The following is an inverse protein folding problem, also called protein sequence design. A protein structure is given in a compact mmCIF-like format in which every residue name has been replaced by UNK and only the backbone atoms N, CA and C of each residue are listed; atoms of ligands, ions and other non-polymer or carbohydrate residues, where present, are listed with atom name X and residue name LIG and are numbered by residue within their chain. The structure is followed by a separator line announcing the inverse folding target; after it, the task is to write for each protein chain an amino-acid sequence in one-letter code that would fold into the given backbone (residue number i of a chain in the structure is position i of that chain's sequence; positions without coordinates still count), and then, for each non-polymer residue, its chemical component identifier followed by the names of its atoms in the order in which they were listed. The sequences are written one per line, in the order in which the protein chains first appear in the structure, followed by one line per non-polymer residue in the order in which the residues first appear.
data_IF_592087993394
#
_entry.id   IF_592087993394
#
_cell.length_a   1.000
_cell.length_b   1.000
_cell.length_c   1.000
_cell.angle_alpha   90.00
_cell.angle_beta   90.00
_cell.angle_gamma   90.00
#
_symmetry.space_group_name_H-M   'P 1'
#
loop_
_entity.id
_entity.type
_entity.pdbx_description
1 polymer ?
#
# COMPACT_ATOMS: atom_id res chain seq x y z
N UNK A 1 17.17 -16.21 14.68
CA UNK A 1 17.22 -14.54 13.65
C UNK A 1 16.72 -14.96 12.50
N UNK A 2 15.75 -14.36 12.34
CA UNK A 2 14.93 -14.69 10.91
C UNK A 2 15.94 -13.31 10.18
N UNK A 3 16.18 -13.39 9.25
CA UNK A 3 16.79 -12.10 8.04
C UNK A 3 15.43 -11.04 8.29
N UNK A 4 15.63 -10.10 8.60
CA UNK A 4 15.00 -8.63 8.49
C UNK A 4 14.73 -8.49 7.34
N UNK A 5 13.17 -8.77 6.65
CA UNK A 5 12.58 -8.86 5.19
C UNK A 5 12.80 -7.55 4.47
N UNK A 6 13.75 -7.50 2.98
CA UNK A 6 13.64 -6.35 2.18
C UNK A 6 12.33 -5.74 1.49
N UNK A 7 11.66 -5.32 2.13
CA UNK A 7 10.01 -4.82 1.35
C UNK A 7 10.12 -4.63 -0.06
N UNK A 8 11.40 -3.15 -0.26
CA UNK A 8 11.58 -2.88 -0.89
C UNK A 8 12.29 -3.59 -2.49
N UNK A 9 12.96 -4.84 -1.94
CA UNK A 9 13.62 -5.54 -3.09
C UNK A 9 12.58 -6.76 -3.64
N UNK A 10 11.46 -7.20 -2.05
CA UNK A 10 10.70 -7.97 -2.96
C UNK A 10 9.84 -7.37 -3.49
N UNK A 11 9.24 -5.95 -3.26
CA UNK A 11 8.16 -5.58 -4.28
C UNK A 11 8.72 -5.69 -5.72
N UNK A 12 10.26 -4.66 -5.73
CA UNK A 12 11.03 -5.11 -7.22
C UNK A 12 10.86 -6.58 -8.02
N UNK A 13 11.53 -7.45 -7.30
CA UNK A 13 11.24 -8.85 -7.47
C UNK A 13 10.34 -9.11 -8.52
N UNK A 14 9.06 -9.24 -7.56
CA UNK A 14 7.53 -9.37 -7.65
C UNK A 14 6.93 -8.95 -8.69
N UNK A 15 7.22 -7.46 -9.19
CA UNK A 15 6.89 -6.56 -10.23
C UNK A 15 7.59 -7.06 -11.23
N UNK A 16 8.78 -7.48 -11.33
CA UNK A 16 9.73 -8.46 -12.59
C UNK A 16 9.02 -9.35 -12.99
N UNK A 17 8.54 -10.26 -12.04
CA UNK A 17 8.24 -11.86 -12.33
C UNK A 17 6.71 -11.60 -12.54
N UNK A 18 6.22 -10.67 -11.90
CA UNK A 18 4.82 -10.48 -12.93
C UNK A 18 4.53 -9.90 -13.98
N UNK A 19 5.69 -9.33 -14.61
CA UNK A 19 5.98 -9.02 -15.92
C UNK A 19 6.54 -10.29 -16.84
N UNK A 20 7.26 -10.84 -16.08
CA UNK A 20 7.95 -12.33 -17.10
C UNK A 20 7.32 -13.13 -17.47
N UNK A 21 6.29 -13.47 -16.08
CA UNK A 21 5.50 -14.62 -15.91
C UNK A 21 4.43 -14.63 -16.68
N UNK A 22 3.71 -13.52 -16.30
CA UNK A 22 2.19 -13.16 -16.92
C UNK A 22 2.05 -12.31 -18.25
N UNK A 23 3.24 -12.45 -18.97
CA UNK A 23 3.37 -12.05 -20.34
C UNK A 23 2.88 -10.63 -20.79
N UNK A 24 2.62 -9.63 -19.49
CA UNK A 24 1.97 -8.09 -19.69
C UNK A 24 3.44 -7.39 -19.66
N UNK A 25 3.79 -7.08 -20.95
CA UNK A 25 5.25 -6.20 -21.35
C UNK A 25 4.81 -4.81 -20.69
N UNK A 26 3.28 -4.37 -20.68
CA UNK A 26 2.64 -2.91 -19.92
C UNK A 26 2.67 -2.68 -18.55
N UNK A 27 3.20 -3.76 -17.86
CA UNK A 27 2.75 -4.08 -16.69
C UNK A 27 3.46 -2.52 -15.78
N UNK A 28 2.85 -1.66 -15.46
CA UNK A 28 3.45 -0.46 -14.77
C UNK A 28 3.39 -0.44 -13.23
N UNK A 29 4.10 0.29 -13.04
CA UNK A 29 4.38 -0.06 -11.72
C UNK A 29 2.98 0.47 -10.45
N UNK A 30 2.26 1.45 -10.73
CA UNK A 30 0.93 1.61 -10.83
C UNK A 30 -0.22 0.48 -10.65
N UNK A 31 -0.09 -0.47 -11.84
CA UNK A 31 -0.72 -1.96 -11.84
C UNK A 31 -0.72 -2.68 -11.42
N UNK A 32 0.62 -3.11 -11.18
CA UNK A 32 1.01 -3.84 -9.84
C UNK A 32 0.69 -3.29 -8.90
N UNK A 33 0.68 -1.98 -8.65
CA UNK A 33 0.56 -1.63 -7.16
C UNK A 33 -1.11 -2.12 -6.70
N UNK A 34 -1.35 -1.43 -7.80
CA UNK A 34 -3.20 -1.42 -7.63
C UNK A 34 -3.76 -2.88 -7.61
N UNK A 35 -2.89 -3.99 -8.04
CA UNK A 35 -3.99 -5.27 -8.48
C UNK A 35 -3.23 -5.95 -6.62
N UNK A 36 -2.07 -5.82 -6.75
CA UNK A 36 -1.24 -6.66 -5.69
C UNK A 36 -0.92 -6.24 -4.23
N UNK A 37 -1.18 -4.79 -4.33
CA UNK A 37 -0.95 -3.95 -2.69
C UNK A 37 -1.76 -3.76 -2.17
N UNK A 38 -2.89 -2.63 -3.01
CA UNK A 38 -3.97 -1.90 -2.98
C UNK A 38 -5.62 -2.89 -2.93
N UNK A 39 -4.99 -3.90 -3.52
CA UNK A 39 -6.38 -4.57 -3.80
C UNK A 39 -7.59 -4.29 -4.72
N UNK A 40 -7.14 -3.18 -5.76
CA UNK A 40 -7.82 -2.70 -6.70
C UNK A 40 -7.98 -3.51 -8.25
N UNK A 41 -9.39 -3.42 -8.54
CA UNK A 41 -10.11 -4.79 -9.53
C UNK A 41 -10.19 -3.61 -10.75
N UNK A 42 -9.69 -3.03 -11.78
CA UNK A 42 -10.04 -2.15 -12.39
C UNK A 42 -10.79 -2.33 -13.85
N UNK A 43 -9.47 -3.61 -14.35
CA UNK A 43 -9.47 -3.32 -15.61
C UNK A 43 -9.26 -2.59 -16.57
N UNK A 44 -8.63 -1.24 -16.23
CA UNK A 44 -8.38 0.36 -16.86
C UNK A 44 -7.03 0.64 -16.08
N UNK A 45 -6.00 0.72 -16.79
CA UNK A 45 -4.44 0.89 -16.39
C UNK A 45 -4.69 2.57 -16.10
N UNK A 46 -5.39 3.26 -16.65
CA UNK A 46 -5.35 5.35 -16.33
C UNK A 46 -6.04 5.40 -14.96
N UNK A 47 -7.03 3.70 -14.76
CA UNK A 47 -8.06 4.11 -13.27
C UNK A 47 -6.72 3.77 -12.23
N UNK A 48 -6.07 2.63 -12.65
CA UNK A 48 -5.15 1.81 -11.51
C UNK A 48 -4.30 3.27 -10.94
N UNK A 49 -3.39 3.86 -12.23
CA UNK A 49 -2.88 5.22 -12.25
C UNK A 49 -3.02 5.82 -10.95
N UNK A 50 -4.28 6.39 -11.32
CA UNK A 50 -5.44 7.41 -10.57
C UNK A 50 -5.68 6.80 -8.93
N UNK A 51 -5.97 5.60 -8.78
CA UNK A 51 -6.25 4.81 -7.69
C UNK A 51 -5.15 4.65 -6.90
N UNK A 52 -3.63 4.40 -7.41
CA UNK A 52 -2.48 4.41 -6.99
C UNK A 52 -1.63 5.84 -6.27
N UNK A 53 -1.81 6.03 -7.34
CA UNK A 53 -1.60 8.12 -6.54
C UNK A 53 -2.25 8.31 -5.61
N UNK A 54 -3.57 8.24 -5.28
CA UNK A 54 -3.93 8.48 -3.84
C UNK A 54 -4.31 8.20 -2.74
N UNK A 55 -3.81 6.46 -3.33
CA UNK A 55 -3.38 5.50 -2.35
C UNK A 55 -2.37 5.82 -1.56
N UNK A 56 -1.40 6.01 -2.06
CA UNK A 56 0.46 6.51 -2.08
C UNK A 56 0.24 7.59 -1.24
N UNK A 57 -0.41 9.03 -1.90
CA UNK A 57 -0.67 9.57 -1.17
C UNK A 57 -1.19 9.99 0.18
N UNK A 58 -2.41 9.51 0.61
CA UNK A 58 -2.42 8.60 2.21
C UNK A 58 -1.78 7.72 2.44
N UNK A 59 -1.00 7.12 1.95
CA UNK A 59 0.01 6.43 3.11
C UNK A 59 1.38 7.51 3.17
N UNK A 60 1.39 8.40 2.31
CA UNK A 60 2.54 9.29 2.76
C UNK A 60 2.29 10.10 4.20
N UNK A 61 0.63 10.89 3.76
CA UNK A 61 0.13 11.30 4.98
C UNK A 61 -0.15 11.01 6.34
N UNK A 62 -0.42 9.19 6.33
CA UNK A 62 -0.54 8.70 7.36
C UNK A 62 0.71 8.60 8.50
N UNK A 63 1.82 8.08 7.36
CA UNK A 63 3.37 7.82 7.93
C UNK A 63 4.02 9.17 8.58
N UNK A 64 3.46 10.11 7.85
CA UNK A 64 4.33 11.25 7.96
C UNK A 64 3.23 12.17 9.19
N UNK A 65 2.24 11.69 9.76
CA UNK A 65 1.64 12.06 10.81
C UNK A 65 1.15 13.68 10.22
N UNK A 66 1.31 13.66 9.11
CA UNK A 66 0.90 14.77 8.21
C UNK A 66 -0.60 14.99 7.43
N UNK A 67 -1.70 14.31 8.05
CA UNK A 67 -3.15 13.82 7.19
C UNK A 67 -3.76 14.90 7.45
N UNK A 68 -3.62 15.99 8.85
CA UNK A 68 -4.39 17.30 8.84
C UNK A 68 -4.13 18.13 7.55
N UNK A 69 -3.10 18.52 7.19
CA UNK A 69 -1.83 18.72 6.15
C UNK A 69 -2.59 18.87 4.93
N UNK A 70 -2.64 17.29 4.70
CA UNK A 70 -3.03 16.69 3.59
C UNK A 70 -4.48 16.87 3.42
N UNK A 71 -5.53 16.91 3.83
CA UNK A 71 -6.99 17.32 4.17
C UNK A 71 -7.25 18.35 3.72
N UNK A 72 -6.53 19.64 4.37
CA UNK A 72 -7.15 20.67 4.58
C UNK A 72 -6.72 21.52 2.89
N UNK A 73 -5.22 20.41 2.12
CA UNK A 73 -5.51 21.13 0.74
C UNK A 73 -6.39 21.35 -0.51
N UNK A 74 -7.61 20.52 -0.65
CA UNK A 74 -8.64 20.81 -1.13
C UNK A 74 -9.87 19.80 -0.68
N UNK A 75 -10.71 20.18 -1.18
CA UNK A 75 -12.19 19.03 -1.00
C UNK A 75 -12.31 17.97 -1.60
N UNK A 76 -11.03 17.93 -2.21
CA UNK A 76 -11.29 16.44 -3.00
C UNK A 76 -10.02 15.88 -2.51
N UNK A 77 -8.64 15.94 -1.79
CA UNK A 77 -7.89 15.61 -0.79
C UNK A 77 -8.71 14.69 0.44
N UNK A 78 -9.81 15.84 1.30
CA UNK A 78 -10.05 15.46 2.16
C UNK A 78 -11.22 13.93 1.73
N UNK A 79 -12.07 14.18 0.62
CA UNK A 79 -12.55 13.65 -0.43
C UNK A 79 -12.13 11.87 -0.39
N UNK A 80 -10.62 12.16 -1.02
CA UNK A 80 -9.67 10.76 -1.07
C UNK A 80 -9.20 10.06 0.39
N UNK A 81 -8.92 11.23 0.95
CA UNK A 81 -8.52 10.43 2.30
C UNK A 81 -9.48 9.77 3.22
N UNK A 82 -10.83 9.95 3.24
CA UNK A 82 -11.89 9.34 3.31
C UNK A 82 -11.94 7.97 2.94
N UNK A 83 -12.48 8.38 1.31
CA UNK A 83 -12.49 6.91 0.33
C UNK A 83 -11.03 5.94 0.79
N UNK A 84 -10.49 6.31 0.73
CA UNK A 84 -8.71 5.70 0.75
C UNK A 84 -8.99 4.56 2.84
N UNK A 85 -9.30 5.82 3.09
CA UNK A 85 -9.13 4.90 4.52
C UNK A 85 -10.39 4.22 4.98
N UNK A 86 -11.04 3.85 4.00
CA UNK A 86 -12.52 3.10 3.91
C UNK A 86 -11.91 1.84 3.40
N UNK A 87 -11.12 1.80 2.47
CA UNK A 87 -10.86 1.03 1.41
C UNK A 87 -10.32 -0.28 2.47
N UNK A 88 -10.58 -1.59 1.81
CA UNK A 88 -10.06 -2.62 3.01
C UNK A 88 -8.36 -2.55 3.28
N UNK A 89 -7.79 -2.49 2.15
CA UNK A 89 -6.16 -2.30 2.51
C UNK A 89 -5.76 -1.44 3.86
N UNK A 90 -6.73 -0.12 3.96
CA UNK A 90 -6.64 1.08 4.88
C UNK A 90 -7.29 0.66 6.48
N UNK A 91 -8.41 0.33 6.15
CA UNK A 91 -9.35 -0.05 7.34
C UNK A 91 -8.86 -1.39 8.14
N UNK A 92 -8.09 -1.84 7.47
CA UNK A 92 -7.81 -3.39 8.33
C UNK A 92 -6.37 -2.91 9.11
N UNK A 93 -5.64 -1.43 8.93
CA UNK A 93 -4.08 -1.17 9.11
C UNK A 93 -4.45 -0.26 9.75
N UNK A 94 -5.57 0.72 10.15
CA UNK A 94 -5.49 2.07 10.65
C UNK A 94 -6.38 2.01 12.24
N UNK A 95 -6.36 2.62 13.07
CA UNK A 95 -6.62 3.42 13.89
C UNK A 95 -7.27 4.92 14.01
N UNK A 96 -8.07 5.05 14.92
CA UNK A 96 -8.24 6.30 14.44
C UNK A 96 -9.18 7.43 15.43
N UNK A 97 -9.37 6.81 16.49
CA UNK A 97 -9.44 7.39 17.85
C UNK A 97 -10.89 7.63 17.94
N UNK A 98 -10.89 9.27 17.84
CA UNK A 98 -12.17 9.73 17.71
C UNK A 98 -12.64 11.08 16.62
N UNK A 99 -11.72 10.29 15.69
CA UNK A 99 -11.77 11.30 14.37
C UNK A 99 -11.13 10.36 13.27
N UNK A 100 -11.46 9.94 11.79
CA UNK A 100 -10.99 9.38 10.47
C UNK A 100 -9.46 10.50 10.48
N UNK A 101 -10.09 11.54 10.63
CA UNK A 101 -9.04 12.64 9.89
C UNK A 101 -7.48 12.64 10.58
N UNK A 102 -7.33 12.18 11.65
CA UNK A 102 -6.20 11.88 12.74
C UNK A 102 -5.78 10.12 12.51
N UNK A 103 -6.20 9.47 11.75
CA UNK A 103 -5.90 8.11 11.81
C UNK A 103 -4.19 8.06 11.62
N UNK A 104 -4.34 6.92 12.33
CA UNK A 104 -2.33 6.04 12.38
C UNK A 104 -2.49 4.89 12.32
N UNK A 105 -1.59 4.18 11.32
CA UNK A 105 -1.05 2.53 11.28
C UNK A 105 -1.18 1.84 12.85
N UNK A 106 -1.97 0.87 13.06
CA UNK A 106 -2.14 0.37 14.26
C UNK A 106 -2.30 -1.65 13.74
N UNK A 107 -2.05 -2.26 14.50
CA UNK A 107 -2.61 -3.38 14.75
C UNK A 107 -4.22 -3.27 15.10
N UNK A 108 -5.14 -3.80 14.67
CA UNK A 108 -6.48 -4.37 14.28
C UNK A 108 -7.02 -4.87 15.79
N UNK A 109 -7.33 -4.13 16.56
CA UNK A 109 -7.75 -4.64 18.33
C UNK A 109 -9.09 -5.06 18.10
N UNK A 110 -8.92 -6.28 19.30
CA UNK A 110 -10.49 -6.89 19.13
C UNK A 110 -11.04 -7.59 20.52
N UNK A 111 -11.98 -7.69 20.59
CA UNK A 111 -12.01 -8.37 22.35
C UNK A 111 -11.24 -9.36 22.67
N UNK A 112 -10.01 -10.24 21.26
CA UNK A 112 -9.21 -10.80 22.28
C UNK A 112 -8.31 -10.48 21.92
N UNK A 113 -8.11 -8.86 22.14
CA UNK A 113 -7.09 -8.57 21.71
C UNK A 113 -6.07 -7.51 20.35
N UNK A 114 -4.90 -7.77 20.39
CA UNK A 114 -4.23 -7.10 19.04
C UNK A 114 -3.84 -8.21 18.41
N UNK A 115 -4.21 -7.57 17.32
CA UNK A 115 -3.83 -8.85 15.71
C UNK A 115 -2.90 -8.44 14.84
N UNK A 116 -1.94 -9.36 14.29
CA UNK A 116 -1.36 -8.65 13.74
C UNK A 116 -2.25 -7.86 12.19
N UNK A 117 -1.36 -6.99 11.36
CA UNK A 117 -1.81 -6.20 10.12
C UNK A 117 -1.71 -7.59 9.42
N UNK A 118 -2.90 -7.88 8.50
CA UNK A 118 -2.79 -9.11 7.95
C UNK A 118 -2.78 -8.79 6.09
N UNK A 119 -1.86 -8.54 5.39
CA UNK A 119 -2.10 -8.50 3.47
C UNK A 119 -2.43 -10.07 3.31
N UNK A 120 -3.20 -9.37 2.10
CA UNK A 120 -3.49 -10.74 1.25
C UNK A 120 -3.19 -10.43 -0.08
N UNK A 121 -2.23 -10.96 -0.51
CA UNK A 121 -1.48 -10.64 -2.49
C UNK A 121 -1.45 -12.05 -2.71
N UNK A 122 -2.12 -11.91 -4.44
CA UNK A 122 -1.72 -12.79 -5.26
C UNK A 122 -0.28 -12.37 -5.74
N UNK A 123 0.13 -11.54 -5.70
CA UNK A 123 1.19 -11.39 -6.55
C UNK A 123 3.09 -10.60 -5.92
N UNK A 124 2.96 -10.94 -4.56
CA UNK A 124 3.67 -10.62 -3.39
C UNK A 124 4.59 -12.18 -3.70
N UNK A 125 6.54 -11.90 -3.96
CA UNK A 125 7.26 -13.36 -3.60
C UNK A 125 8.57 -13.28 -2.76
N UNK A 126 8.46 -13.93 -1.95
CA UNK A 126 10.37 -13.73 -1.33
C UNK A 126 11.04 -15.03 -2.37
N UNK A 127 11.93 -14.54 -3.50
CA UNK A 127 12.62 -15.00 -4.01
C UNK A 127 11.17 -15.61 -4.99
N UNK A 128 11.76 -17.27 -4.96
CA UNK A 128 10.78 -18.01 -6.01
C UNK A 128 9.58 -18.35 -5.10
N UNK A 129 9.57 -17.94 -3.88
CA UNK A 129 8.12 -18.12 -3.42
C UNK A 129 6.78 -17.27 -3.14
N UNK A 130 5.87 -17.76 -3.31
CA UNK A 130 4.27 -16.82 -4.04
C UNK A 130 3.99 -16.82 -2.45
N UNK A 131 4.35 -15.46 -1.65
CA UNK A 131 3.61 -14.72 -0.55
C UNK A 131 2.08 -14.51 -0.75
N UNK A 132 1.67 -15.45 -0.40
CA UNK A 132 0.01 -15.09 -0.27
C UNK A 132 -0.88 -14.65 1.08
N UNK A 133 -0.06 -14.70 1.67
CA UNK A 133 -0.60 -13.79 2.67
C UNK A 133 0.67 -13.23 3.86
N UNK A 134 0.98 -12.45 4.10
CA UNK A 134 1.62 -11.66 5.05
C UNK A 134 1.00 -11.07 6.32
N UNK A 135 1.55 -11.40 7.41
CA UNK A 135 1.77 -10.33 8.67
C UNK A 135 2.24 -9.73 9.18
N UNK A 136 1.73 -8.94 9.91
CA UNK A 136 2.86 -7.74 10.23
C UNK A 136 2.46 -6.87 11.60
N UNK A 137 3.74 -6.42 12.23
CA UNK A 137 3.72 -5.98 13.24
C UNK A 137 3.41 -4.59 12.84
N UNK A 138 3.03 -3.58 13.67
CA UNK A 138 3.02 -2.12 13.35
C UNK A 138 4.40 -1.56 12.67
N UNK A 139 5.21 -1.95 13.38
CA UNK A 139 6.85 -1.28 13.03
C UNK A 139 7.15 -1.97 11.69
N UNK A 140 7.13 -3.49 10.93
CA UNK A 140 6.84 -3.89 10.10
C UNK A 140 6.21 -3.06 8.82
N UNK A 141 5.01 -3.33 9.06
CA UNK A 141 4.01 -2.42 8.72
C UNK A 141 4.41 -0.68 8.10
N UNK A 142 4.89 -0.20 8.92
CA UNK A 142 5.79 1.12 8.71
C UNK A 142 6.82 0.64 7.92
N UNK A 143 7.88 -0.21 7.60
CA UNK A 143 8.54 -0.04 6.75
C UNK A 143 8.15 -0.81 5.39
N UNK A 144 7.33 -1.84 5.69
CA UNK A 144 6.40 -2.07 4.12
C UNK A 144 6.26 -0.91 3.36
N UNK A 145 5.17 -0.09 4.15
CA UNK A 145 4.73 1.69 3.31
C UNK A 145 5.60 2.16 3.16
N UNK A 146 6.92 1.83 4.05
CA UNK A 146 7.64 3.29 3.39
C UNK A 146 8.63 2.62 1.72
N UNK A 147 8.68 1.52 2.00
CA UNK A 147 9.01 0.87 0.98
C UNK A 147 8.34 0.66 -0.55
N UNK A 148 6.76 0.22 -0.18
CA UNK A 148 5.36 0.53 -1.53
C UNK A 148 5.58 2.21 -1.78
N UNK A 149 5.94 3.54 -0.94
CA UNK A 149 5.87 4.72 -1.00
C UNK A 149 7.48 5.09 -2.39
N UNK A 150 8.32 4.30 -1.97
CA UNK A 150 9.77 4.44 -2.52
C UNK A 150 9.61 3.83 -3.93
N UNK A 151 9.04 2.42 -4.08
CA UNK A 151 8.30 1.84 -5.24
C UNK A 151 7.63 2.46 -6.19
N UNK A 152 6.78 3.33 -5.75
CA UNK A 152 6.17 4.39 -6.66
C UNK A 152 6.70 4.92 -7.33
N UNK A 153 7.44 5.90 -6.11
CA UNK A 153 8.15 6.83 -6.55
C UNK A 153 9.54 6.93 -8.00
N UNK A 154 9.75 5.46 -7.78
CA UNK A 154 10.85 4.81 -8.65
C UNK A 154 10.23 5.32 -9.86
N UNK A 155 8.78 4.61 -10.47
CA UNK A 155 8.10 5.11 -11.37
C UNK A 155 8.44 6.15 -11.98
N UNK A 156 7.92 7.33 -11.38
CA UNK A 156 7.66 8.59 -11.64
C UNK A 156 9.55 9.06 -12.69
N UNK A 157 10.29 8.75 -12.26
CA UNK A 157 11.37 9.00 -12.76
C UNK A 157 11.97 9.09 -14.30
N UNK A 158 10.58 8.25 -15.32
CA UNK A 158 10.95 8.49 -16.16
C UNK A 158 9.77 9.79 -17.33
N UNK A 159 10.08 11.01 -16.73
CA UNK A 159 9.65 12.04 -17.71
C UNK A 159 10.26 13.29 -17.73
N UNK A 160 11.12 13.61 -17.51
CA UNK A 160 11.97 14.88 -17.66
C UNK A 160 12.90 14.65 -18.71
#
# INVERSE_FOLDING_TARGET
MTAEMDYLAMLEHSWRDASEIHGDPDQTRAGFLSMHVFNFTTYDGDQDEILVAKAVEVCQAISGKATHAYISQSADHYTWYLVMCNMPFFASAISWGTSIRGAWWSEPYDSRGAGPIVLHSSGLYDGDEQLVKLEFTRAEWERFIAAVIAFADAGKKVGG
#
